data_IF_444008013330
#
_entry.id   IF_444008013330
#
_cell.length_a   1.000
_cell.length_b   1.000
_cell.length_c   1.000
_cell.angle_alpha   90.00
_cell.angle_beta   90.00
_cell.angle_gamma   90.00
#
_symmetry.space_group_name_H-M   'P 1'
#
loop_
_entity.id
_entity.type
_entity.pdbx_description
1 polymer ?
#
# COMPACT_ATOMS: atom_id res chain seq x y z
N UNK A 1 -0.23 8.33 -18.20
CA UNK A 1 -0.32 7.28 -17.12
C UNK A 1 -1.25 6.21 -17.57
N UNK A 2 -0.60 5.32 -16.77
CA UNK A 2 -1.41 3.86 -17.07
C UNK A 2 -1.95 3.46 -15.51
N UNK A 3 -3.18 2.97 -15.64
CA UNK A 3 -3.52 2.12 -14.20
C UNK A 3 -3.07 0.56 -14.37
N UNK A 4 -2.77 0.23 -13.40
CA UNK A 4 -2.56 -1.24 -13.25
C UNK A 4 -3.24 -1.38 -12.01
N UNK A 5 -3.62 -2.51 -12.00
CA UNK A 5 -4.49 -3.01 -10.63
C UNK A 5 -3.59 -4.91 -10.83
N UNK A 6 -3.18 -5.62 -11.64
CA UNK A 6 -2.50 -6.74 -11.23
C UNK A 6 -1.13 -6.40 -11.13
N UNK A 7 -1.16 -7.51 -9.49
CA UNK A 7 0.42 -7.12 -8.59
C UNK A 7 1.33 -7.94 -9.63
N UNK A 8 1.03 -8.92 -10.26
CA UNK A 8 1.71 -9.56 -11.43
C UNK A 8 2.33 -8.79 -12.63
N UNK A 9 1.84 -7.93 -12.91
CA UNK A 9 2.02 -6.74 -13.92
C UNK A 9 2.57 -5.38 -13.68
N UNK A 10 2.61 -5.27 -12.13
CA UNK A 10 3.55 -4.22 -11.69
C UNK A 10 4.80 -4.52 -11.50
N UNK A 11 4.67 -5.69 -10.85
CA UNK A 11 5.90 -6.70 -10.41
C UNK A 11 6.79 -6.76 -12.01
N UNK A 12 6.34 -7.03 -12.71
CA UNK A 12 6.72 -7.49 -14.13
C UNK A 12 7.30 -6.02 -15.06
N UNK A 13 6.42 -4.88 -14.78
CA UNK A 13 6.75 -3.83 -15.48
C UNK A 13 8.27 -2.66 -14.30
N UNK A 14 8.16 -3.21 -13.29
CA UNK A 14 9.14 -2.66 -12.29
C UNK A 14 10.27 -3.44 -12.70
N UNK A 15 10.62 -4.61 -12.85
CA UNK A 15 11.46 -5.72 -13.29
C UNK A 15 12.04 -5.57 -14.52
N UNK A 16 11.33 -4.92 -15.13
CA UNK A 16 11.69 -4.42 -16.98
C UNK A 16 12.29 -2.71 -16.85
N UNK A 17 11.82 -2.21 -15.80
CA UNK A 17 12.65 -0.68 -15.91
C UNK A 17 13.95 -1.02 -14.88
N UNK A 18 13.84 -1.74 -13.76
CA UNK A 18 15.56 -2.09 -13.30
C UNK A 18 16.42 -1.89 -14.26
N UNK A 19 16.03 -3.70 -15.39
CA UNK A 19 16.92 -4.23 -16.22
C UNK A 19 17.35 -3.11 -17.01
N UNK A 20 16.70 -1.96 -17.62
CA UNK A 20 16.85 -0.74 -17.99
C UNK A 20 17.42 0.11 -17.75
N UNK A 21 18.13 0.06 -16.16
CA UNK A 21 18.38 0.75 -15.42
C UNK A 21 17.68 2.15 -15.14
N UNK A 22 16.35 2.42 -15.14
CA UNK A 22 15.34 3.60 -15.25
C UNK A 22 15.10 3.25 -13.96
N UNK A 23 15.59 4.73 -13.10
CA UNK A 23 14.66 4.88 -12.04
C UNK A 23 13.84 4.89 -11.17
N UNK A 24 12.73 4.46 -11.00
CA UNK A 24 11.07 4.27 -10.27
C UNK A 24 11.07 5.28 -9.03
N UNK A 25 10.62 6.14 -8.87
CA UNK A 25 10.17 6.86 -7.53
C UNK A 25 8.68 6.14 -7.28
N UNK A 26 8.38 6.33 -5.82
CA UNK A 26 7.45 5.90 -5.34
C UNK A 26 6.67 6.10 -4.25
N UNK A 27 4.99 6.78 -4.62
CA UNK A 27 4.37 7.51 -3.79
C UNK A 27 3.36 6.27 -3.40
N UNK A 28 3.56 5.84 -1.87
CA UNK A 28 2.15 4.82 -1.67
C UNK A 28 1.27 5.81 -0.88
N UNK A 29 -0.33 5.58 -1.06
CA UNK A 29 -1.24 6.45 -0.81
C UNK A 29 -2.76 5.29 -0.48
N UNK A 30 -3.38 5.79 0.28
CA UNK A 30 -4.81 5.48 0.28
C UNK A 30 -5.92 5.92 -0.44
N UNK A 31 -5.73 6.80 -1.55
CA UNK A 31 -6.31 7.53 -2.17
C UNK A 31 -7.43 9.09 -1.38
N UNK A 32 -8.03 9.39 -1.87
CA UNK A 32 -8.40 10.39 -1.83
C UNK A 32 -8.24 11.69 -1.90
N UNK A 33 -7.40 11.80 -2.53
CA UNK A 33 -5.76 12.73 -3.04
C UNK A 33 -6.17 14.10 -2.94
N UNK A 34 -5.10 15.01 -1.98
CA UNK A 34 -5.46 15.92 -1.75
C UNK A 34 -4.26 16.74 -2.53
N UNK A 35 -3.80 17.87 -2.45
CA UNK A 35 -2.49 18.91 -2.45
C UNK A 35 -1.22 18.42 -1.97
N UNK A 36 -1.23 17.74 -0.44
CA UNK A 36 -0.26 17.16 0.29
C UNK A 36 0.18 16.27 -0.55
N UNK A 37 -1.02 15.21 -1.17
CA UNK A 37 -0.27 13.96 -1.68
C UNK A 37 0.24 14.18 -2.83
N UNK A 38 0.05 15.73 -3.96
CA UNK A 38 0.25 16.23 -5.08
C UNK A 38 1.86 16.34 -4.86
N UNK A 39 2.08 17.18 -3.37
CA UNK A 39 3.12 17.55 -3.39
C UNK A 39 4.30 16.62 -3.59
N UNK A 40 3.72 15.58 -2.68
CA UNK A 40 4.46 13.91 -2.77
C UNK A 40 5.09 13.83 -4.29
N UNK A 41 4.19 13.73 -5.32
CA UNK A 41 4.16 13.20 -6.39
C UNK A 41 5.34 14.17 -6.73
N UNK A 42 5.10 15.06 -6.68
CA UNK A 42 6.22 16.58 -7.60
C UNK A 42 7.51 16.47 -6.85
N UNK A 43 7.56 15.95 -5.69
CA UNK A 43 9.21 15.55 -5.21
C UNK A 43 9.66 14.37 -5.68
N UNK A 44 8.61 13.39 -5.78
CA UNK A 44 9.22 12.16 -6.41
C UNK A 44 9.56 12.39 -8.21
N UNK A 45 8.92 13.00 -8.79
CA UNK A 45 9.09 13.57 -10.05
C UNK A 45 10.55 14.05 -9.96
N UNK A 46 11.22 15.26 -9.37
CA UNK A 46 12.41 15.63 -9.10
C UNK A 46 13.31 14.41 -8.74
N UNK A 47 13.18 13.74 -7.95
CA UNK A 47 13.96 12.61 -7.29
C UNK A 47 14.42 11.59 -8.55
N UNK A 48 13.47 11.31 -9.47
CA UNK A 48 13.69 10.17 -10.54
C UNK A 48 14.34 11.09 -11.85
N UNK A 49 14.38 12.57 -11.92
CA UNK A 49 14.49 13.08 -13.01
C UNK A 49 13.42 13.05 -14.08
N UNK A 50 14.04 13.56 -15.55
CA UNK A 50 13.12 13.24 -16.61
C UNK A 50 13.05 12.36 -17.57
N UNK A 51 13.90 11.34 -16.96
CA UNK A 51 14.20 9.87 -17.49
C UNK A 51 13.59 9.05 -16.35
N UNK A 52 12.98 9.17 -15.15
CA UNK A 52 12.83 7.81 -14.54
C UNK A 52 11.03 8.02 -14.43
N UNK A 53 10.64 6.92 -13.40
CA UNK A 53 9.30 6.85 -13.52
C UNK A 53 8.34 7.09 -12.12
N UNK A 54 7.53 7.25 -11.93
CA UNK A 54 7.15 7.80 -10.52
C UNK A 54 5.64 6.80 -10.67
N UNK A 55 5.35 6.03 -9.86
CA UNK A 55 4.45 5.05 -9.34
C UNK A 55 3.67 5.45 -7.92
N UNK A 56 2.52 5.77 -8.32
CA UNK A 56 1.30 6.15 -7.07
C UNK A 56 0.46 4.98 -6.74
N UNK A 57 0.70 4.65 -5.35
CA UNK A 57 -0.14 3.33 -5.32
C UNK A 57 -1.39 4.29 -4.71
N UNK A 58 -2.77 3.57 -5.43
CA UNK A 58 -4.42 3.85 -4.33
C UNK A 58 -4.64 2.34 -4.42
N UNK A 59 -4.78 2.27 -2.71
CA UNK A 59 -5.26 1.08 -1.74
C UNK A 59 -5.41 1.36 -0.37
N UNK A 60 -6.42 1.41 -0.01
CA UNK A 60 -6.60 1.41 1.29
C UNK A 60 -6.42 -0.25 1.77
N UNK A 61 -5.55 0.00 2.85
CA UNK A 61 -5.19 -1.24 3.39
C UNK A 61 -6.14 -1.79 4.66
N UNK A 62 -6.93 -2.77 4.37
CA UNK A 62 -7.77 -3.29 5.17
C UNK A 62 -7.16 -3.70 6.70
N UNK A 63 -5.60 -4.26 6.78
CA UNK A 63 -5.01 -4.53 7.85
C UNK A 63 -4.44 -3.55 8.73
N UNK A 64 -4.46 -2.26 8.32
CA UNK A 64 -4.36 -1.05 9.18
C UNK A 64 -5.80 -0.39 9.73
N UNK A 65 -6.75 -1.06 9.75
CA UNK A 65 -7.71 -0.71 10.58
C UNK A 65 -7.92 -1.53 11.67
N UNK A 66 -8.57 -0.62 12.70
CA UNK A 66 -8.62 -1.76 13.95
C UNK A 66 -10.36 -2.25 14.07
N UNK A 67 -11.05 -3.10 14.79
CA UNK A 67 -12.16 -3.48 14.79
C UNK A 67 -13.47 -2.12 14.92
N UNK A 68 -13.11 -1.31 16.16
CA UNK A 68 -13.84 -0.37 15.76
C UNK A 68 -13.41 1.01 15.01
N UNK A 69 -12.94 1.10 13.97
CA UNK A 69 -12.54 1.89 12.87
C UNK A 69 -13.42 1.17 11.52
N UNK A 70 -14.15 2.58 10.91
CA UNK A 70 -15.06 1.83 9.87
C UNK A 70 -13.94 2.45 8.30
N UNK A 71 -13.88 1.19 8.27
CA UNK A 71 -12.94 0.86 7.10
C UNK A 71 -13.86 0.94 5.83
N UNK A 72 -15.40 1.00 6.03
CA UNK A 72 -16.71 1.56 4.71
C UNK A 72 -16.40 2.58 4.41
N UNK A 73 -16.32 3.50 5.82
CA UNK A 73 -16.63 5.11 5.41
C UNK A 73 -15.52 5.73 5.33
N UNK A 74 -14.15 4.94 5.30
CA UNK A 74 -13.08 5.41 4.65
C UNK A 74 -13.15 6.58 3.27
N UNK A 75 -12.97 6.89 3.06
CA UNK A 75 -13.27 8.23 1.45
C UNK A 75 -13.03 8.02 0.35
N UNK A 76 -13.46 7.01 -1.08
CA UNK A 76 -12.95 6.73 -1.70
C UNK A 76 -13.38 7.69 -2.85
N UNK A 77 -12.54 8.00 -3.92
CA UNK A 77 -12.87 8.40 -5.41
C UNK A 77 -12.19 8.09 -6.29
N UNK A 78 -11.65 7.18 -6.84
CA UNK A 78 -10.82 6.32 -7.89
C UNK A 78 -10.84 7.65 -8.91
N UNK A 79 -12.05 7.66 -9.67
CA UNK A 79 -12.07 8.22 -11.00
C UNK A 79 -10.95 10.05 -10.77
N UNK A 80 -11.39 10.51 -9.23
CA UNK A 80 -10.96 11.82 -9.25
C UNK A 80 -9.33 11.45 -9.30
N UNK A 81 -8.76 11.03 -8.30
CA UNK A 81 -7.99 10.35 -8.05
C UNK A 81 -6.61 10.19 -9.46
N UNK A 82 -7.40 9.46 -10.31
CA UNK A 82 -6.72 8.89 -11.54
C UNK A 82 -6.74 10.65 -12.41
N UNK A 83 -7.29 11.08 -12.30
CA UNK A 83 -7.58 12.30 -13.02
C UNK A 83 -6.04 13.15 -12.42
N UNK A 84 -6.33 13.52 -11.12
CA UNK A 84 -5.28 13.93 -10.47
C UNK A 84 -3.81 13.67 -10.47
N UNK A 85 -3.58 11.85 -10.83
CA UNK A 85 -2.65 11.75 -10.99
C UNK A 85 -1.71 11.87 -12.29
N UNK A 86 -2.88 12.30 -13.19
CA UNK A 86 -2.48 11.82 -14.84
C UNK A 86 -2.10 13.50 -15.05
N UNK A 87 -2.64 14.66 -14.28
CA UNK A 87 -2.19 15.86 -14.10
C UNK A 87 -0.74 16.29 -13.53
N UNK A 88 -1.01 15.15 -12.37
CA UNK A 88 0.55 15.40 -12.17
C UNK A 88 1.67 14.91 -12.65
N UNK A 89 1.40 14.16 -13.80
CA UNK A 89 2.72 13.66 -14.69
C UNK A 89 2.82 12.38 -13.66
N UNK A 90 1.99 11.03 -12.97
CA UNK A 90 2.07 9.75 -12.15
C UNK A 90 2.49 9.19 -14.01
N UNK A 91 3.30 8.28 -13.72
CA UNK A 91 3.66 7.18 -14.97
C UNK A 91 2.57 6.00 -14.97
N UNK A 92 2.54 5.64 -13.61
CA UNK A 92 1.59 4.09 -13.34
C UNK A 92 0.53 4.68 -11.87
N UNK A 93 -0.61 4.76 -11.91
CA UNK A 93 -1.40 4.65 -10.77
C UNK A 93 -1.97 3.35 -10.33
N UNK A 94 -1.14 2.49 -9.45
CA UNK A 94 -1.09 1.53 -8.94
C UNK A 94 -2.16 0.98 -8.04
N UNK A 95 -3.31 0.21 -8.44
CA UNK A 95 -4.59 0.09 -7.54
C UNK A 95 -4.96 -1.10 -7.48
N UNK A 96 -4.27 -2.60 -6.80
CA UNK A 96 -4.59 -3.43 -6.43
C UNK A 96 -5.78 -3.33 -5.58
N UNK A 97 -6.52 -4.88 -5.86
CA UNK A 97 -7.44 -4.79 -5.06
C UNK A 97 -7.12 -6.06 -3.28
N UNK A 98 -7.84 -6.20 -2.36
CA UNK A 98 -7.50 -7.04 -1.75
C UNK A 98 -7.35 -8.16 -1.65
N UNK A 99 -8.01 -8.86 -2.99
CA UNK A 99 -7.10 -10.61 -2.92
C UNK A 99 -5.96 -10.42 -4.21
N UNK A 100 -5.62 -9.55 -4.12
CA UNK A 100 -4.65 -9.08 -4.98
C UNK A 100 -3.44 -9.37 -4.24
N UNK A 101 -3.76 -7.96 -2.90
CA UNK A 101 -2.63 -7.68 -1.81
C UNK A 101 -2.41 -9.42 -0.89
N UNK A 102 -3.69 -9.42 -0.34
CA UNK A 102 -4.23 -10.78 0.92
C UNK A 102 -4.66 -11.86 0.27
N UNK A 103 -4.45 -12.61 -0.81
CA UNK A 103 -4.80 -13.74 -1.08
C UNK A 103 -4.99 -14.76 -0.22
N UNK A 104 -6.64 -14.86 -0.11
CA UNK A 104 -7.07 -16.19 0.87
C UNK A 104 -6.33 -17.37 0.60
N UNK A 105 -5.67 -18.27 0.92
CA UNK A 105 -4.82 -19.48 1.09
C UNK A 105 -6.04 -20.10 0.87
N UNK A 106 -6.25 -21.03 -0.61
CA UNK A 106 -7.18 -22.00 -0.91
C UNK A 106 -7.67 -23.06 0.07
N UNK A 107 -8.52 -23.25 0.61
CA UNK A 107 -9.39 -23.46 1.53
C UNK A 107 -8.22 -24.70 2.29
N UNK A 108 -7.79 -24.74 3.21
CA UNK A 108 -6.91 -25.12 3.87
C UNK A 108 -7.13 -24.45 5.58
N UNK A 109 -8.29 -24.90 6.16
CA UNK A 109 -9.04 -24.50 7.73
C UNK A 109 -7.62 -25.50 8.18
N UNK A 110 -6.40 -24.50 8.37
CA UNK A 110 -5.31 -24.69 9.54
C UNK A 110 -5.89 -23.35 10.47
N UNK A 111 -6.81 -24.71 11.67
CA UNK A 111 -7.02 -23.65 13.03
C UNK A 111 -5.69 -23.32 13.65
N UNK A 112 -5.35 -21.36 13.62
CA UNK A 112 -4.19 -21.51 14.06
C UNK A 112 -3.81 -21.86 15.45
N UNK A 113 -2.95 -22.01 15.91
CA UNK A 113 -2.84 -22.64 17.21
C UNK A 113 -2.76 -21.39 18.42
N UNK A 114 -2.80 -20.49 17.30
CA UNK A 114 -2.66 -19.00 18.63
C UNK A 114 -3.83 -18.57 18.57
N UNK A 115 -5.13 -19.33 18.49
CA UNK A 115 -6.12 -18.44 19.72
C UNK A 115 -6.02 -17.80 21.02
N UNK A 116 -5.48 -16.56 21.00
CA UNK A 116 -5.49 -16.12 22.70
C UNK A 116 -6.91 -16.24 23.04
N UNK A 117 -7.18 -16.66 24.09
CA UNK A 117 -8.70 -16.49 24.74
C UNK A 117 -9.02 -15.27 24.67
N UNK A 118 -10.13 -14.97 24.11
CA UNK A 118 -11.18 -13.56 24.76
C UNK A 118 -11.19 -12.52 23.99
N UNK A 119 -11.36 -12.51 22.66
CA UNK A 119 -12.07 -11.07 22.34
C UNK A 119 -12.29 -11.68 20.88
N UNK A 120 -14.40 -11.72 21.09
CA UNK A 120 -14.79 -11.83 19.45
C UNK A 120 -14.37 -10.62 18.38
N UNK A 121 -13.24 -10.74 18.15
CA UNK A 121 -13.17 -9.09 16.85
C UNK A 121 -13.06 -10.16 15.21
N UNK A 122 -13.66 -10.08 15.03
CA UNK A 122 -13.90 -10.63 13.52
C UNK A 122 -12.77 -9.76 12.78
N UNK A 123 -11.70 -10.09 13.19
CA UNK A 123 -10.59 -9.56 12.13
C UNK A 123 -10.90 -10.49 10.64
N UNK A 124 -11.33 -10.06 9.69
CA UNK A 124 -10.72 -10.37 8.38
C UNK A 124 -10.14 -11.46 8.33
N UNK A 125 -10.16 -13.13 8.31
CA UNK A 125 -9.21 -14.02 8.48
C UNK A 125 -8.65 -14.43 6.49
N UNK A 126 -8.14 -13.03 6.76
CA UNK A 126 -7.11 -12.97 5.36
C UNK A 126 -6.06 -14.71 5.89
N UNK A 127 -6.12 -15.53 4.77
CA UNK A 127 -5.27 -16.65 5.03
C UNK A 127 -3.79 -16.29 5.05
N UNK A 128 -3.81 -15.30 5.51
CA UNK A 128 -2.24 -14.42 4.90
C UNK A 128 -1.70 -14.18 6.92
N UNK A 129 -0.84 -14.92 7.00
CA UNK A 129 0.08 -14.55 8.46
C UNK A 129 1.53 -14.11 8.57
N UNK A 130 2.21 -14.07 7.48
CA UNK A 130 3.39 -12.91 7.53
C UNK A 130 3.60 -11.28 7.45
N UNK A 131 3.94 -11.07 8.88
CA UNK A 131 3.75 -9.60 8.92
C UNK A 131 5.10 -9.03 9.05
N UNK A 132 5.41 -7.62 8.95
CA UNK A 132 6.60 -6.81 9.13
C UNK A 132 6.23 -6.16 10.27
N UNK A 133 6.82 -6.26 11.70
CA UNK A 133 6.85 -5.40 12.89
C UNK A 133 8.00 -4.59 13.11
N UNK A 134 7.57 -3.31 13.66
CA UNK A 134 8.52 -2.42 14.21
C UNK A 134 8.19 -2.74 15.56
N UNK A 135 8.87 -2.91 16.61
CA UNK A 135 8.73 -3.37 18.09
C UNK A 135 8.62 -1.82 19.00
N UNK A 136 9.14 -1.17 18.94
CA UNK A 136 9.79 0.37 19.65
C UNK A 136 8.84 1.43 19.50
N UNK A 137 9.05 1.79 17.98
CA UNK A 137 8.30 3.05 18.09
C UNK A 137 6.83 2.91 17.42
N UNK A 138 6.63 2.13 16.96
CA UNK A 138 4.92 1.59 16.27
C UNK A 138 4.21 1.50 17.93
N UNK A 139 5.00 1.51 18.89
CA UNK A 139 4.07 1.65 19.99
C UNK A 139 3.88 3.13 21.07
N UNK A 140 4.43 3.89 20.35
CA UNK A 140 4.25 5.52 20.56
C UNK A 140 2.76 6.11 19.49
N UNK A 141 2.20 7.01 20.07
CA UNK A 141 1.84 8.13 19.27
C UNK A 141 0.43 7.28 18.72
N UNK A 142 0.08 7.05 17.78
CA UNK A 142 -0.62 6.60 17.14
C UNK A 142 -1.42 5.45 17.10
N UNK A 143 0.21 4.98 17.31
CA UNK A 143 0.32 3.16 18.18
C UNK A 143 -0.32 3.00 19.18
N UNK A 144 -0.27 3.51 20.65
CA UNK A 144 -0.78 3.85 21.51
C UNK A 144 -2.30 3.60 22.12
N UNK A 145 -2.97 4.27 20.74
CA UNK A 145 -4.32 4.08 20.49
C UNK A 145 -4.85 3.04 19.84
N UNK A 146 -4.18 2.71 19.03
CA UNK A 146 -4.09 1.43 17.65
C UNK A 146 -3.25 0.54 17.31
N UNK A 147 -3.38 -0.23 18.34
CA UNK A 147 -1.88 -1.22 18.85
C UNK A 147 -1.87 -2.34 17.60
N UNK A 148 -3.13 -2.34 16.65
CA UNK A 148 -2.55 -3.42 15.37
C UNK A 148 -1.94 -2.16 14.23
N UNK A 149 -2.51 -0.98 13.94
CA UNK A 149 -2.11 -0.23 12.86
C UNK A 149 -0.56 -0.07 12.43
N UNK A 150 0.14 0.02 13.04
CA UNK A 150 1.58 0.28 12.40
C UNK A 150 2.17 -1.26 11.78
N UNK A 151 1.50 -2.39 12.42
CA UNK A 151 1.59 -3.55 11.95
C UNK A 151 1.08 -3.94 10.32
N UNK A 152 0.05 -3.14 10.33
CA UNK A 152 -0.93 -2.97 8.85
C UNK A 152 -0.02 -2.16 8.37
N UNK A 153 0.51 -0.97 8.60
CA UNK A 153 1.26 -0.14 7.52
C UNK A 153 2.65 -0.65 7.39
N UNK A 154 3.24 -1.22 8.11
CA UNK A 154 4.70 -1.99 7.54
C UNK A 154 4.63 -2.88 6.73
N UNK A 155 3.35 -3.84 7.07
CA UNK A 155 3.23 -4.68 6.35
C UNK A 155 2.73 -4.53 4.73
N UNK A 156 1.82 -3.75 4.37
CA UNK A 156 1.56 -3.22 3.40
C UNK A 156 2.48 -2.22 2.31
N UNK A 157 3.76 -1.93 3.56
CA UNK A 157 4.65 -1.07 2.66
C UNK A 157 5.64 -2.08 2.22
N UNK A 158 5.69 -2.67 3.00
CA UNK A 158 6.57 -3.70 2.85
C UNK A 158 6.36 -4.75 1.67
N UNK A 159 5.11 -4.95 1.34
CA UNK A 159 4.52 -5.59 0.25
C UNK A 159 4.63 -5.00 -1.52
N UNK A 160 4.32 -3.54 -0.99
CA UNK A 160 4.06 -2.29 -2.09
C UNK A 160 5.93 -2.04 -2.39
N UNK A 161 6.32 -1.91 -2.16
CA UNK A 161 7.85 -2.15 -2.12
C UNK A 161 8.94 -3.20 -2.93
N UNK A 162 8.25 -4.50 -2.51
CA UNK A 162 8.95 -5.58 -3.38
C UNK A 162 7.94 -5.48 -4.58
N UNK A 163 6.57 -5.32 -4.69
CA UNK A 163 5.94 -4.83 -5.99
C UNK A 163 6.20 -4.14 -6.86
N UNK A 164 6.53 -3.03 -6.52
CA UNK A 164 7.24 -1.67 -7.14
C UNK A 164 8.14 -1.47 -7.35
N UNK A 165 9.37 -2.26 -6.29
CA UNK A 165 11.14 -1.92 -6.50
C UNK A 165 11.52 -0.65 -7.04
N UNK A 166 10.91 -0.05 -5.32
CA UNK A 166 11.62 1.66 -5.64
C UNK A 166 13.41 2.00 -5.49
N UNK A 167 13.63 2.69 -6.09
CA UNK A 167 14.79 3.62 -6.36
C UNK A 167 14.74 4.33 -4.65
N UNK A 168 13.28 5.46 -4.85
CA UNK A 168 12.79 6.23 -3.52
C UNK A 168 11.29 6.23 -3.74
N UNK A 169 11.76 6.41 -2.04
CA UNK A 169 9.68 6.30 -1.56
C UNK A 169 9.92 7.79 -0.92
N UNK A 170 8.54 8.12 -1.39
CA UNK A 170 8.33 9.74 -0.33
C UNK A 170 7.05 9.19 -0.21
N UNK A 171 7.16 9.48 1.50
CA UNK A 171 5.92 9.75 2.18
C UNK A 171 5.83 11.13 2.51
N UNK A 172 4.42 11.53 3.84
CA UNK A 172 3.92 12.39 4.33
C UNK A 172 3.39 12.62 5.33
#
# INVERSE_FOLDING_TARGET
MRKIASIVEMQRLATQWRRRGIKISFVPTMGYLHDGHLSLVREALKRVGRNGKVVVSIYVNPTQFGPMEDFSKYPRDLKRDLKLCAEAGVDVAFCPGDAEMYPSGGKRSVASPYQSRGTDEAVPSTGFSTYVVEERLSQLMEGASRPTHFRGVTTVVAKLFNLVQPDVAVFG
#
